data_IF_951429982194
#
_entry.id   IF_951429982194
#
_cell.length_a   1.000
_cell.length_b   1.000
_cell.length_c   1.000
_cell.angle_alpha   90.00
_cell.angle_beta   90.00
_cell.angle_gamma   90.00
#
_symmetry.space_group_name_H-M   'P 1'
#
loop_
_entity.id
_entity.type
_entity.pdbx_description
1 polymer ?
#
# COMPACT_ATOMS: atom_id res chain seq x y z
N UNK A 1 -28.74 -68.38 -0.55
CA UNK A 1 -28.45 -67.80 0.82
C UNK A 1 -27.45 -66.50 0.22
N UNK A 2 -28.44 -65.07 0.27
CA UNK A 2 -27.92 -63.49 0.36
C UNK A 2 -27.08 -63.01 1.17
N UNK A 3 -26.25 -62.84 1.02
CA UNK A 3 -25.56 -61.88 2.24
C UNK A 3 -25.09 -60.49 1.53
N UNK A 4 -25.99 -59.71 1.96
CA UNK A 4 -26.03 -58.23 1.24
C UNK A 4 -25.00 -57.33 2.55
N UNK A 5 -23.88 -57.09 2.32
CA UNK A 5 -23.53 -55.98 2.93
C UNK A 5 -22.39 -55.08 2.10
N UNK A 6 -23.28 -54.26 1.25
CA UNK A 6 -22.47 -53.41 0.38
C UNK A 6 -22.35 -52.01 1.48
N UNK A 7 -21.74 -51.66 1.95
CA UNK A 7 -20.95 -50.62 2.56
C UNK A 7 -20.84 -49.46 2.09
N UNK A 8 -21.71 -48.22 1.58
CA UNK A 8 -21.55 -47.32 0.74
C UNK A 8 -20.80 -46.30 1.89
N UNK A 9 -19.74 -46.13 1.86
CA UNK A 9 -18.47 -45.12 2.04
C UNK A 9 -18.92 -43.95 1.54
N UNK A 10 -19.93 -43.17 1.87
CA UNK A 10 -20.00 -41.64 1.38
C UNK A 10 -18.77 -40.57 2.17
N UNK A 11 -17.94 -40.46 0.99
CA UNK A 11 -16.63 -39.38 1.70
C UNK A 11 -16.59 -37.90 1.20
N UNK A 12 -17.55 -37.17 2.35
CA UNK A 12 -17.79 -35.78 2.58
C UNK A 12 -16.49 -35.36 2.34
N UNK A 13 -16.12 -34.75 0.86
CA UNK A 13 -15.16 -33.56 0.92
C UNK A 13 -15.43 -32.89 1.13
N UNK A 14 -14.55 -32.55 2.24
CA UNK A 14 -14.27 -30.80 2.85
C UNK A 14 -13.76 -30.25 2.48
N UNK A 15 -14.58 -29.38 1.43
CA UNK A 15 -13.70 -28.15 0.59
C UNK A 15 -13.20 -27.31 1.36
N UNK A 16 -11.93 -27.33 1.85
CA UNK A 16 -11.11 -26.45 2.49
C UNK A 16 -11.51 -24.67 1.97
N UNK A 17 -12.22 -24.07 2.31
CA UNK A 17 -12.05 -22.69 1.49
C UNK A 17 -10.93 -21.85 2.30
N UNK A 18 -10.09 -22.00 1.23
CA UNK A 18 -8.84 -21.51 1.59
C UNK A 18 -9.27 -19.51 1.37
N UNK A 19 -9.26 -19.10 3.09
CA UNK A 19 -9.60 -17.67 3.46
C UNK A 19 -8.64 -17.12 3.34
N UNK A 20 -7.54 -17.42 2.01
CA UNK A 20 -6.71 -16.21 1.64
C UNK A 20 -7.26 -14.22 0.86
N UNK A 21 -6.36 -13.59 1.26
CA UNK A 21 -7.05 -12.44 -0.14
C UNK A 21 -7.29 -12.82 -1.05
N UNK A 22 -8.04 -12.40 -2.04
CA UNK A 22 -7.96 -11.88 -3.33
C UNK A 22 -7.14 -12.12 -4.17
N UNK A 23 -6.64 -12.90 -5.53
CA UNK A 23 -5.35 -12.26 -6.26
C UNK A 23 -5.49 -10.71 -6.75
N UNK A 24 -4.35 -10.30 -6.52
CA UNK A 24 -4.84 -8.82 -7.07
C UNK A 24 -5.10 -8.61 -8.55
N UNK A 25 -5.60 -7.73 -9.25
CA UNK A 25 -6.12 -7.26 -10.44
C UNK A 25 -5.64 -6.08 -10.80
N UNK A 26 -4.99 -6.14 -11.84
CA UNK A 26 -4.66 -5.35 -12.39
C UNK A 26 -5.71 -4.52 -13.70
N UNK A 27 -6.39 -3.87 -12.89
CA UNK A 27 -7.72 -2.86 -13.87
C UNK A 27 -6.89 -2.26 -15.61
N UNK A 28 -7.90 -2.02 -16.55
CA UNK A 28 -7.25 -1.09 -17.07
C UNK A 28 -7.90 -0.04 -17.26
N UNK A 29 -7.21 1.23 -16.89
CA UNK A 29 -7.52 2.56 -16.81
C UNK A 29 -6.99 2.96 -17.79
N UNK A 30 -8.50 3.93 -18.84
CA UNK A 30 -8.46 4.76 -20.13
C UNK A 30 -9.01 6.06 -19.55
N UNK A 31 -8.98 6.73 -18.52
CA UNK A 31 -9.43 7.79 -18.10
C UNK A 31 -8.24 8.82 -17.98
N UNK A 32 -8.57 10.32 -17.54
CA UNK A 32 -7.51 11.43 -17.55
C UNK A 32 -6.05 10.85 -16.97
N UNK A 33 -4.86 10.94 -17.15
CA UNK A 33 -3.53 10.62 -16.86
C UNK A 33 -3.64 11.46 -15.19
N UNK A 34 -3.22 10.51 -13.93
CA UNK A 34 -2.77 11.42 -13.22
C UNK A 34 -1.04 12.15 -13.20
N UNK A 35 -1.43 13.46 -12.71
CA UNK A 35 -0.43 14.23 -12.99
C UNK A 35 -0.03 14.27 -11.46
N UNK A 36 -0.17 14.04 -10.49
CA UNK A 36 -0.01 14.15 -9.35
C UNK A 36 -0.50 13.33 -8.22
N UNK A 37 -0.10 13.31 -6.93
CA UNK A 37 -0.84 12.56 -5.81
C UNK A 37 -0.28 13.46 -4.80
N UNK A 38 -1.31 13.44 -3.68
CA UNK A 38 -1.73 14.90 -2.27
C UNK A 38 -1.69 13.67 -1.38
N UNK A 39 -1.12 13.24 -0.51
CA UNK A 39 -1.34 12.75 0.61
C UNK A 39 -1.37 14.01 1.95
N UNK A 40 -2.34 13.91 2.84
CA UNK A 40 -2.41 15.10 4.23
C UNK A 40 -2.47 14.04 5.76
N UNK A 41 -1.27 13.79 5.89
CA UNK A 41 -1.04 12.64 6.86
C UNK A 41 -2.13 12.63 8.57
N UNK A 42 -2.47 13.98 8.64
CA UNK A 42 -3.12 14.34 10.05
C UNK A 42 -4.79 13.99 9.43
N UNK A 43 -4.82 14.37 8.37
CA UNK A 43 -6.34 13.97 7.70
C UNK A 43 -6.61 12.74 7.41
N UNK A 44 -5.65 11.54 7.31
CA UNK A 44 -5.40 10.47 6.35
C UNK A 44 -6.04 10.17 5.48
N UNK A 45 -6.13 11.21 4.04
CA UNK A 45 -6.46 11.48 3.04
C UNK A 45 -5.48 11.88 1.88
N UNK A 46 -5.28 10.58 0.75
CA UNK A 46 -4.70 10.96 -0.24
C UNK A 46 -5.45 11.00 -1.74
N UNK A 47 -4.92 11.94 -2.57
CA UNK A 47 -5.98 12.08 -3.60
C UNK A 47 -4.77 11.77 -5.04
N UNK A 48 -5.69 11.17 -5.92
CA UNK A 48 -4.76 11.62 -7.57
C UNK A 48 -5.52 12.49 -8.23
N UNK A 49 -4.81 13.29 -8.81
CA UNK A 49 -5.05 14.46 -9.20
C UNK A 49 -4.83 14.50 -11.07
N UNK A 50 -5.99 15.34 -11.77
CA UNK A 50 -5.25 15.29 -13.31
C UNK A 50 -5.10 17.07 -12.88
N UNK A 51 -4.48 17.59 -12.73
CA UNK A 51 -3.66 19.18 -12.86
C UNK A 51 -4.49 19.77 -11.77
N UNK A 52 -5.46 20.53 -11.79
CA UNK A 52 -5.83 20.62 -10.31
C UNK A 52 -7.56 19.98 -10.19
N UNK A 53 -7.61 18.87 -10.96
CA UNK A 53 -9.09 18.19 -10.69
C UNK A 53 -8.29 17.03 -9.65
N UNK A 54 -8.97 17.07 -8.74
CA UNK A 54 -9.36 15.67 -7.71
C UNK A 54 -10.11 14.15 -9.18
N UNK A 55 -9.21 13.32 -9.09
CA UNK A 55 -9.72 12.43 -9.71
C UNK A 55 -10.22 11.17 -8.99
N UNK A 56 -9.22 11.26 -7.97
CA UNK A 56 -10.21 10.30 -6.63
C UNK A 56 -9.36 10.94 -5.12
N UNK A 57 -10.22 10.06 -4.10
CA UNK A 57 -9.69 10.39 -2.92
C UNK A 57 -9.83 8.61 -2.23
N UNK A 58 -9.26 8.51 -1.53
CA UNK A 58 -8.46 7.43 -0.08
C UNK A 58 -8.45 7.79 1.36
N UNK A 59 -8.67 7.13 2.02
CA UNK A 59 -8.49 7.22 3.02
C UNK A 59 -7.17 6.14 3.37
N UNK A 60 -6.06 6.11 4.14
CA UNK A 60 -4.97 5.36 4.38
C UNK A 60 -4.95 5.20 5.91
N UNK A 61 -3.84 4.17 6.52
CA UNK A 61 -3.41 3.78 7.49
C UNK A 61 -1.68 4.48 7.50
N UNK A 62 -1.10 4.68 8.46
CA UNK A 62 0.42 5.05 8.68
C UNK A 62 1.41 4.01 9.20
N UNK A 63 2.39 4.79 9.55
CA UNK A 63 3.41 3.89 10.49
C UNK A 63 3.22 3.98 12.11
N UNK A 64 3.66 3.04 12.90
CA UNK A 64 3.56 3.43 14.01
C UNK A 64 3.62 4.18 14.82
N UNK A 65 4.19 5.14 14.37
CA UNK A 65 4.22 6.58 14.74
C UNK A 65 4.06 7.56 13.97
N UNK A 66 2.59 8.00 13.94
CA UNK A 66 2.11 8.34 12.81
C UNK A 66 2.61 10.28 12.68
N UNK A 67 2.97 10.93 13.98
CA UNK A 67 3.25 12.61 13.64
C UNK A 67 4.84 12.22 13.18
N UNK A 68 5.09 13.10 12.56
CA UNK A 68 6.38 14.26 12.07
C UNK A 68 6.80 13.42 10.79
N UNK A 69 7.49 13.90 10.37
CA UNK A 69 8.45 13.58 9.17
C UNK A 69 9.33 12.19 9.76
N UNK A 70 9.36 11.36 8.55
CA UNK A 70 10.42 10.23 8.73
C UNK A 70 11.94 11.24 8.73
N UNK A 71 12.46 10.14 9.60
CA UNK A 71 14.69 11.20 9.49
C UNK A 71 15.13 9.76 9.62
N UNK A 72 14.43 8.65 9.93
CA UNK A 72 15.34 7.08 10.37
C UNK A 72 14.81 5.50 10.10
N UNK A 73 15.58 5.10 9.59
CA UNK A 73 15.39 3.97 9.38
C UNK A 73 14.29 3.37 10.77
N UNK A 74 13.27 2.08 10.86
CA UNK A 74 13.26 1.96 11.94
C UNK A 74 11.83 2.84 13.09
N UNK A 75 12.27 4.60 12.70
CA UNK A 75 11.49 5.17 13.22
C UNK A 75 9.87 5.27 13.30
N UNK A 76 9.19 3.78 12.43
CA UNK A 76 8.01 4.20 11.87
C UNK A 76 6.91 5.40 11.57
N UNK A 77 7.75 6.41 10.63
CA UNK A 77 7.17 7.75 10.24
C UNK A 77 7.12 7.30 9.35
N UNK A 78 6.03 8.26 8.48
CA UNK A 78 6.02 8.31 7.35
C UNK A 78 6.53 9.61 6.24
N UNK A 79 7.59 10.02 5.59
CA UNK A 79 8.32 10.70 5.26
C UNK A 79 7.18 11.77 4.75
N UNK A 80 7.65 13.19 5.19
CA UNK A 80 7.31 14.71 4.66
C UNK A 80 8.19 15.23 3.77
N UNK A 81 7.14 15.72 2.46
CA UNK A 81 8.08 16.56 1.43
C UNK A 81 7.54 16.24 0.25
N UNK A 82 8.28 16.33 -1.02
CA UNK A 82 8.31 15.89 -2.76
C UNK A 82 8.72 15.35 -3.27
N UNK A 83 8.38 13.98 -3.20
CA UNK A 83 8.78 12.77 -3.77
C UNK A 83 7.76 12.29 -5.21
N UNK A 84 8.69 11.05 -6.08
CA UNK A 84 7.80 11.05 -7.41
C UNK A 84 7.84 9.36 -7.07
N UNK A 85 6.63 8.63 -7.72
CA UNK A 85 6.90 7.32 -7.75
C UNK A 85 7.72 7.01 -8.75
N UNK A 86 8.47 5.70 -8.16
CA UNK A 86 9.16 5.35 -8.64
C UNK A 86 9.79 3.94 -9.01
N UNK A 87 8.64 2.92 -8.70
CA UNK A 87 8.59 2.17 -9.14
C UNK A 87 6.75 1.50 -8.64
N UNK A 88 6.64 -0.32 -9.63
CA UNK A 88 5.29 -0.64 -9.38
C UNK A 88 5.55 -2.02 -9.15
N UNK A 89 4.89 -2.56 -7.92
CA UNK A 89 5.50 -4.50 -7.70
C UNK A 89 4.01 -4.87 -7.46
N UNK A 90 3.75 -5.78 -8.61
CA UNK A 90 2.90 -6.41 -8.85
C UNK A 90 3.07 -7.62 -8.17
N UNK A 91 4.05 -8.29 -7.03
CA UNK A 91 4.15 -9.07 -6.54
C UNK A 91 4.50 -8.70 -5.22
N UNK A 92 3.50 -7.65 -4.32
CA UNK A 92 3.83 -6.91 -3.38
C UNK A 92 3.05 -8.21 -2.31
N UNK A 93 4.11 -8.20 -1.07
CA UNK A 93 3.72 -8.83 -0.05
C UNK A 93 1.94 -8.40 0.54
N UNK A 94 2.05 -7.22 0.06
CA UNK A 94 0.57 -6.44 0.91
C UNK A 94 0.17 -6.08 -0.44
N UNK A 95 -0.60 -6.91 -1.10
CA UNK A 95 -1.67 -7.40 -2.54
C UNK A 95 -0.70 -7.04 -3.56
N UNK A 96 -0.89 -5.21 -3.80
CA UNK A 96 0.20 -4.31 -4.88
C UNK A 96 0.75 -3.62 -4.03
N UNK A 97 2.16 -2.66 -4.75
CA UNK A 97 2.28 -1.64 -4.08
C UNK A 97 2.56 -0.40 -5.21
N UNK A 98 2.94 0.53 -5.18
CA UNK A 98 3.82 1.50 -5.62
C UNK A 98 4.38 2.28 -4.73
N UNK A 99 6.39 2.56 -5.15
CA UNK A 99 7.25 3.11 -4.48
C UNK A 99 7.13 4.36 -3.77
N UNK A 100 7.14 5.33 -3.34
CA UNK A 100 7.97 6.42 -3.43
C UNK A 100 9.10 6.75 -3.15
N UNK A 101 9.90 7.74 -3.64
CA UNK A 101 11.61 7.85 -4.06
C UNK A 101 12.17 8.20 -2.76
N UNK A 102 11.40 8.42 -1.66
CA UNK A 102 12.38 8.27 -0.62
C UNK A 102 13.27 6.88 -0.31
N UNK A 103 14.62 7.82 0.36
CA UNK A 103 15.01 9.21 0.46
C UNK A 103 15.83 9.92 -0.54
N UNK A 104 15.43 11.35 -0.57
CA UNK A 104 15.97 12.28 -0.97
C UNK A 104 17.22 12.55 -0.68
N UNK A 105 17.92 13.43 -1.10
CA UNK A 105 19.58 14.10 -1.05
C UNK A 105 19.26 14.92 0.53
N UNK A 106 18.08 15.43 0.63
CA UNK A 106 18.45 15.95 2.24
C UNK A 106 17.31 15.43 3.09
N UNK A 107 17.07 13.94 2.76
CA UNK A 107 16.65 13.08 3.84
C UNK A 107 18.03 12.56 4.45
N UNK A 108 18.66 11.91 3.05
CA UNK A 108 20.40 11.35 3.69
C UNK A 108 21.31 11.97 4.04
N UNK A 109 21.39 13.36 3.70
CA UNK A 109 21.93 14.21 4.16
C UNK A 109 21.66 14.84 5.75
N UNK A 110 20.45 14.55 6.50
CA UNK A 110 20.12 14.54 7.39
C UNK A 110 20.30 13.65 8.46
N UNK A 111 19.90 12.40 7.80
CA UNK A 111 20.04 11.23 8.78
C UNK A 111 21.63 10.69 8.61
N UNK A 112 22.50 10.75 7.75
CA UNK A 112 24.49 10.60 7.64
C UNK A 112 24.36 11.34 8.61
N UNK A 113 24.56 12.95 9.04
CA UNK A 113 24.70 14.09 9.87
C UNK A 113 24.77 13.42 11.28
N UNK A 114 23.50 12.83 11.42
CA UNK A 114 23.01 12.20 12.54
C UNK A 114 23.73 10.39 13.10
N UNK A 115 24.78 10.16 12.24
CA UNK A 115 25.45 8.79 12.11
C UNK A 115 24.64 7.51 11.58
N UNK A 116 23.17 7.44 10.95
CA UNK A 116 22.08 6.96 10.99
C UNK A 116 21.71 6.79 9.56
N UNK A 117 21.21 5.95 9.20
CA UNK A 117 20.21 5.04 7.80
C UNK A 117 19.24 6.14 7.85
N UNK A 118 18.65 6.85 6.80
CA UNK A 118 17.47 7.17 6.66
C UNK A 118 16.45 6.35 6.35
N UNK A 119 16.87 5.03 6.16
CA UNK A 119 15.99 3.87 5.38
C UNK A 119 15.36 3.90 4.32
N UNK A 120 14.33 3.48 3.71
CA UNK A 120 13.92 3.39 2.77
C UNK A 120 12.63 2.76 2.58
N UNK A 121 12.22 1.96 1.27
CA UNK A 121 10.99 0.99 1.16
C UNK A 121 9.77 1.60 1.77
N UNK A 122 9.65 2.97 1.36
CA UNK A 122 7.85 3.57 1.74
C UNK A 122 7.35 3.66 0.39
N UNK A 123 5.98 3.20 0.52
CA UNK A 123 5.22 2.71 -0.66
C UNK A 123 4.00 2.68 -0.21
N UNK A 124 2.91 2.84 -0.94
CA UNK A 124 1.47 3.07 -1.10
C UNK A 124 0.91 1.52 -1.69
N UNK A 125 0.87 0.99 -0.15
CA UNK A 125 -0.01 -0.59 -0.44
C UNK A 125 -1.52 -1.03 -0.09
N UNK A 126 -1.91 -2.26 -0.49
CA UNK A 126 -3.00 -3.05 -0.03
C UNK A 126 -2.85 -3.25 1.75
N UNK A 127 -3.92 -3.78 2.23
CA UNK A 127 -3.71 -4.01 3.60
C UNK A 127 -4.66 -5.64 3.42
N UNK A 128 -3.66 -6.14 4.10
CA UNK A 128 -3.86 -8.17 4.60
C UNK A 128 -5.03 -8.09 5.41
N UNK A 129 -5.74 -9.07 5.24
CA UNK A 129 -6.93 -9.07 6.02
C UNK A 129 -6.44 -9.06 8.03
N UNK A 130 -5.98 -9.49 8.50
CA UNK A 130 -4.66 -9.38 10.08
C UNK A 130 -4.75 -8.10 10.37
N UNK A 131 -4.42 -7.25 9.42
CA UNK A 131 -4.43 -4.95 9.25
C UNK A 131 -5.70 -4.51 9.16
N UNK A 132 -6.84 -5.46 8.87
CA UNK A 132 -8.38 -4.55 8.25
C UNK A 132 -8.68 -3.33 9.28
N UNK A 133 -8.20 -4.17 10.78
CA UNK A 133 -9.15 -3.43 11.49
C UNK A 133 -8.09 -2.54 12.50
N UNK A 134 -6.22 -2.74 12.32
CA UNK A 134 -5.14 -2.34 12.80
C UNK A 134 -5.05 -1.01 12.43
N UNK A 135 -5.05 0.23 13.03
CA UNK A 135 -4.63 1.65 13.01
C UNK A 135 -3.50 1.77 12.97
N UNK A 136 -2.42 2.39 12.04
CA UNK A 136 -1.02 2.59 12.33
C UNK A 136 -0.49 1.47 12.41
N UNK A 137 -0.34 0.97 11.17
CA UNK A 137 -0.02 -0.51 11.95
C UNK A 137 1.34 -0.57 10.95
N UNK A 138 1.88 -0.23 9.96
CA UNK A 138 2.96 -0.14 8.83
C UNK A 138 4.05 0.69 10.17
N UNK A 139 5.16 0.03 9.17
CA UNK A 139 6.78 0.67 9.36
C UNK A 139 7.28 2.19 8.83
N UNK A 140 6.42 2.78 8.09
CA UNK A 140 5.91 4.18 7.33
C UNK A 140 5.82 4.24 5.86
N UNK A 141 4.94 3.19 5.82
CA UNK A 141 4.17 3.29 4.31
C UNK A 141 3.16 3.77 4.42
N UNK A 142 2.47 3.73 3.79
CA UNK A 142 0.45 4.40 3.45
C UNK A 142 -0.09 3.37 2.78
N UNK A 143 -1.11 2.24 3.85
CA UNK A 143 -1.94 1.66 3.52
C UNK A 143 -2.84 1.87 3.08
N UNK A 144 -3.70 1.48 1.98
CA UNK A 144 -5.33 1.44 1.53
C UNK A 144 -6.28 0.29 1.82
N UNK A 145 -7.04 0.11 1.48
CA UNK A 145 -7.63 -1.11 1.34
C UNK A 145 -6.93 -1.86 0.08
N UNK A 146 -7.00 -3.54 -0.23
CA UNK A 146 -6.61 -3.98 -1.05
C UNK A 146 -7.81 -3.36 -2.73
N UNK A 147 -8.85 -3.21 -2.61
CA UNK A 147 -9.76 -2.59 -3.87
C UNK A 147 -8.91 -0.96 -3.93
N UNK A 148 -8.71 -0.27 -3.24
CA UNK A 148 -7.93 1.49 -3.77
C UNK A 148 -6.67 0.99 -4.37
N UNK A 149 -5.44 0.17 -3.67
CA UNK A 149 -4.44 0.18 -4.16
C UNK A 149 -4.49 -0.96 -5.53
N UNK A 150 -5.60 -1.67 -5.77
CA UNK A 150 -5.55 -1.87 -7.48
C UNK A 150 -6.07 -0.72 -8.11
N UNK A 151 -6.71 0.44 -8.16
CA UNK A 151 -6.98 1.88 -8.71
C UNK A 151 -6.08 2.32 -8.65
N UNK A 152 -5.21 2.77 -7.69
CA UNK A 152 -3.99 3.54 -7.43
C UNK A 152 -2.99 2.77 -8.63
N UNK A 153 -2.90 1.40 -8.45
CA UNK A 153 -1.89 1.16 -9.26
C UNK A 153 -1.86 1.21 -10.82
N UNK A 154 -3.53 1.42 -10.98
CA UNK A 154 -3.71 1.10 -12.65
C UNK A 154 -3.87 2.49 -12.99
N UNK A 155 -4.23 3.38 -12.32
CA UNK A 155 -3.84 4.79 -13.28
C UNK A 155 -2.73 5.52 -12.67
N UNK A 156 -1.89 5.40 -12.10
CA UNK A 156 -0.44 5.99 -11.38
C UNK A 156 0.77 5.12 -12.21
N UNK A 157 1.10 6.04 -12.71
CA UNK A 157 2.69 6.14 -13.74
C UNK A 157 3.80 5.75 -12.58
N UNK A 158 4.88 5.47 -13.46
CA UNK A 158 6.24 5.85 -12.31
C UNK A 158 6.25 7.13 -13.02
N UNK A 159 7.34 8.18 -12.08
CA UNK A 159 7.55 9.44 -12.24
C UNK A 159 6.39 10.56 -11.69
N UNK A 160 5.17 9.62 -11.28
CA UNK A 160 4.08 10.66 -10.66
C UNK A 160 4.38 11.48 -9.70
N UNK A 161 5.16 12.60 -9.44
CA UNK A 161 4.94 13.29 -8.68
C UNK A 161 3.96 13.09 -6.86
N UNK A 162 4.68 12.86 -6.24
CA UNK A 162 3.77 12.91 -4.78
C UNK A 162 4.11 14.09 -3.89
N UNK A 163 3.39 14.38 -3.19
CA UNK A 163 3.27 15.73 -2.06
C UNK A 163 2.97 14.91 -0.79
N UNK A 164 3.84 14.58 0.37
CA UNK A 164 3.62 13.95 1.51
C UNK A 164 3.68 15.51 2.37
N UNK A 165 2.09 15.66 2.92
CA UNK A 165 1.81 16.85 4.12
C UNK A 165 1.47 16.22 5.41
N UNK A 166 2.15 17.22 6.59
CA UNK A 166 1.57 16.41 7.69
C UNK A 166 0.05 16.46 7.84
#
# INVERSE_FOLDING_TARGET
MIDRRTLLLAGSAAALAACGDAAPRILPYNGPQVTGIVAWKERRQLVLMHDATVLKSYSFELGFTPIGAKQFEGDGRTPEGTYSINRKNPRSQYHLSVGVSYPNNDDRNYAHAQGRSPGGDIFIHGTPRRFRNTRDWTAGCLAVTNAEVEEIYSMVGVGTPIILLP
#
